data_IF_977312780530
#
_entry.id   IF_977312780530
#
_cell.length_a   1.000
_cell.length_b   1.000
_cell.length_c   1.000
_cell.angle_alpha   90.00
_cell.angle_beta   90.00
_cell.angle_gamma   90.00
#
_symmetry.space_group_name_H-M   'P 1'
#
loop_
_entity.id
_entity.type
_entity.pdbx_description
1 polymer ?
#
# COMPACT_ATOMS: atom_id res chain seq x y z
N UNK A 1 4.65 -26.37 3.34
CA UNK A 1 4.11 -25.96 2.62
C UNK A 1 3.89 -24.15 3.59
N UNK A 2 4.58 -23.39 3.43
CA UNK A 2 4.65 -22.08 4.05
C UNK A 2 3.19 -21.11 4.14
N UNK A 3 2.92 -21.01 3.13
CA UNK A 3 0.84 -20.29 2.37
C UNK A 3 0.47 -20.65 3.88
N UNK A 4 -0.02 -22.12 3.80
CA UNK A 4 -0.85 -22.36 4.59
C UNK A 4 -0.48 -22.07 6.46
N UNK A 5 0.54 -21.68 6.14
CA UNK A 5 0.64 -21.71 7.82
C UNK A 5 0.60 -20.00 8.31
N UNK A 6 0.64 -18.97 7.46
CA UNK A 6 0.59 -17.58 7.58
C UNK A 6 -0.94 -17.25 7.26
N UNK A 7 -2.08 -18.13 6.69
CA UNK A 7 -3.34 -17.28 6.26
C UNK A 7 -4.35 -18.77 6.96
N UNK A 8 -4.56 -18.15 8.05
CA UNK A 8 -5.38 -19.00 9.39
C UNK A 8 -6.91 -19.23 8.12
N UNK A 9 -7.34 -19.23 7.13
CA UNK A 9 -8.47 -19.05 6.60
C UNK A 9 -8.22 -19.40 5.04
N UNK A 10 -7.31 -19.97 4.65
CA UNK A 10 -7.28 -20.66 3.16
C UNK A 10 -8.52 -22.01 3.23
N UNK A 11 -9.12 -22.01 2.62
CA UNK A 11 -9.72 -23.26 1.98
C UNK A 11 -8.52 -24.57 1.77
N UNK A 12 -8.71 -25.70 2.22
CA UNK A 12 -8.08 -26.65 1.54
C UNK A 12 -8.21 -26.95 -0.30
N UNK A 13 -8.79 -26.05 -0.75
CA UNK A 13 -9.54 -25.93 -1.99
C UNK A 13 -8.43 -25.35 -2.77
N UNK A 14 -8.22 -24.09 -2.12
CA UNK A 14 -7.41 -22.61 -2.50
C UNK A 14 -5.99 -23.32 -2.77
N UNK A 15 -5.22 -23.82 -2.07
CA UNK A 15 -3.64 -24.16 -1.74
C UNK A 15 -3.32 -24.66 -3.07
N UNK A 16 -3.59 -24.92 -4.00
CA UNK A 16 -3.39 -25.39 -5.01
C UNK A 16 -3.18 -24.41 -5.96
N UNK A 17 -4.31 -23.71 -6.25
CA UNK A 17 -4.12 -22.50 -7.06
C UNK A 17 -3.28 -21.66 -6.99
N UNK A 18 -3.72 -21.00 -5.17
CA UNK A 18 -2.50 -20.26 -4.62
C UNK A 18 -1.09 -20.27 -4.62
N UNK A 19 -0.94 -21.22 -5.07
CA UNK A 19 0.61 -22.16 -5.05
C UNK A 19 1.12 -22.31 -6.38
N UNK A 20 0.43 -21.96 -7.64
CA UNK A 20 0.28 -21.69 -8.81
C UNK A 20 0.60 -20.31 -9.42
N UNK A 21 -0.36 -19.20 -8.53
CA UNK A 21 -0.38 -18.50 -8.50
C UNK A 21 1.26 -17.65 -7.97
N UNK A 22 1.49 -17.99 -7.08
CA UNK A 22 3.10 -17.44 -6.41
C UNK A 22 3.97 -17.80 -6.98
N UNK A 23 3.92 -18.93 -7.60
CA UNK A 23 5.12 -19.84 -8.83
C UNK A 23 5.31 -18.86 -9.71
N UNK A 24 4.01 -18.41 -10.09
CA UNK A 24 3.81 -17.38 -11.85
C UNK A 24 4.37 -16.33 -11.12
N UNK A 25 3.90 -15.45 -10.24
CA UNK A 25 4.46 -14.28 -9.87
C UNK A 25 6.51 -13.97 -9.35
N UNK A 26 6.44 -15.22 -9.00
CA UNK A 26 8.03 -15.98 -8.52
C UNK A 26 8.88 -15.76 -9.75
N UNK A 27 8.41 -16.41 -10.78
CA UNK A 27 8.81 -16.36 -12.45
C UNK A 27 8.72 -15.28 -13.11
N UNK A 28 7.94 -14.12 -12.82
CA UNK A 28 7.43 -13.15 -13.36
C UNK A 28 8.37 -12.67 -13.13
N UNK A 29 8.67 -12.14 -11.63
CA UNK A 29 10.11 -11.51 -11.37
C UNK A 29 11.02 -11.99 -10.69
N UNK A 30 11.33 -12.91 -11.09
CA UNK A 30 12.60 -13.64 -11.09
C UNK A 30 13.15 -13.73 -9.35
N UNK A 31 12.26 -13.69 -9.12
CA UNK A 31 12.33 -13.52 -7.18
C UNK A 31 12.31 -14.99 -6.66
N UNK A 32 12.48 -15.56 -5.18
CA UNK A 32 12.32 -16.93 -4.73
C UNK A 32 10.83 -16.79 -4.20
N UNK A 33 10.46 -18.05 -4.52
CA UNK A 33 9.31 -18.68 -3.79
C UNK A 33 8.97 -17.99 -2.19
N UNK A 34 10.15 -18.12 -1.80
CA UNK A 34 10.00 -17.42 -0.46
C UNK A 34 9.67 -16.03 -0.17
N UNK A 35 9.76 -14.98 -1.22
CA UNK A 35 9.68 -13.95 -1.54
C UNK A 35 8.16 -13.68 -1.40
N UNK A 36 7.42 -14.40 -2.58
CA UNK A 36 6.50 -14.31 -2.97
C UNK A 36 5.62 -15.16 -1.91
N UNK A 37 6.13 -15.69 -1.28
CA UNK A 37 5.18 -16.40 -0.03
C UNK A 37 5.15 -15.40 1.09
N UNK A 38 6.37 -14.81 1.53
CA UNK A 38 6.82 -13.49 2.88
C UNK A 38 5.34 -12.38 1.76
N UNK A 39 5.56 -11.52 0.65
CA UNK A 39 4.99 -10.98 0.62
C UNK A 39 3.17 -11.29 0.49
N UNK A 40 2.81 -12.53 -0.07
CA UNK A 40 1.42 -12.89 0.02
C UNK A 40 1.03 -12.96 1.45
N UNK A 41 1.87 -13.51 2.22
CA UNK A 41 1.11 -13.70 3.58
C UNK A 41 0.81 -12.57 4.51
N UNK A 42 1.60 -11.38 4.06
CA UNK A 42 2.07 -10.01 4.71
C UNK A 42 0.42 -9.63 4.06
N UNK A 43 0.13 -9.58 3.07
CA UNK A 43 -1.04 -8.94 2.35
C UNK A 43 -2.03 -9.52 2.51
N UNK A 44 -2.23 -10.70 2.94
CA UNK A 44 -3.55 -11.87 3.15
C UNK A 44 -3.58 -10.81 4.81
N UNK A 45 -2.60 -11.12 5.57
CA UNK A 45 -3.09 -10.69 7.12
C UNK A 45 -3.16 -9.05 6.83
N UNK A 46 -2.86 -8.40 6.37
CA UNK A 46 -2.66 -6.65 6.70
C UNK A 46 -3.94 -6.49 6.09
N UNK A 47 -4.71 -7.24 4.72
CA UNK A 47 -6.00 -6.71 4.08
C UNK A 47 -6.86 -8.01 3.85
N UNK A 48 -6.84 -8.30 4.99
CA UNK A 48 -7.54 -9.73 5.56
C UNK A 48 -9.20 -9.29 5.18
N UNK A 49 -9.77 -8.10 5.42
CA UNK A 49 -11.18 -7.87 5.19
C UNK A 49 -11.40 -8.05 3.67
N UNK A 50 -10.09 -7.31 2.84
CA UNK A 50 -10.57 -7.11 1.35
C UNK A 50 -10.97 -8.27 0.69
N UNK A 51 -9.42 -9.44 1.00
CA UNK A 51 -9.27 -10.37 0.92
C UNK A 51 -10.39 -11.74 1.02
N UNK A 52 -11.17 -11.32 2.32
CA UNK A 52 -12.52 -11.99 2.64
C UNK A 52 -13.82 -11.32 1.51
N UNK A 53 -13.69 -10.30 0.88
CA UNK A 53 -14.75 -9.67 0.57
C UNK A 53 -14.63 -10.11 -0.96
N UNK A 54 -13.23 -9.73 -1.67
CA UNK A 54 -13.42 -10.84 -2.61
C UNK A 54 -13.18 -11.79 -3.51
N UNK A 55 -12.61 -12.49 -2.30
CA UNK A 55 -12.30 -14.05 -1.73
C UNK A 55 -10.97 -14.24 -2.29
N UNK A 56 -10.43 -15.32 -1.84
CA UNK A 56 -8.82 -15.53 -1.68
C UNK A 56 -7.72 -15.64 -2.88
N UNK A 57 -8.43 -16.31 -4.09
CA UNK A 57 -7.86 -16.52 -5.49
C UNK A 57 -7.85 -14.99 -5.90
N UNK A 58 -8.90 -14.41 -6.35
CA UNK A 58 -9.16 -13.19 -6.87
C UNK A 58 -8.08 -11.82 -6.18
N UNK A 59 -8.14 -12.17 -4.64
CA UNK A 59 -6.88 -11.48 -3.83
C UNK A 59 -5.49 -11.56 -4.77
N UNK A 60 -4.95 -12.84 -4.42
CA UNK A 60 -3.91 -13.31 -4.58
C UNK A 60 -3.42 -12.99 -6.74
N UNK A 61 -3.85 -12.66 -7.04
CA UNK A 61 -4.11 -12.17 -8.79
C UNK A 61 -3.99 -11.07 -9.03
N UNK A 62 -4.78 -10.25 -7.68
CA UNK A 62 -4.72 -8.92 -7.79
C UNK A 62 -3.24 -8.24 -6.74
N UNK A 63 -2.56 -9.22 -6.38
CA UNK A 63 -1.26 -9.04 -5.53
C UNK A 63 -0.46 -9.28 -6.36
N UNK A 64 -0.35 -10.56 -7.43
CA UNK A 64 0.66 -10.52 -8.27
C UNK A 64 0.54 -9.88 -8.79
N UNK A 65 -0.45 -9.05 -9.39
CA UNK A 65 -0.79 -8.00 -10.81
C UNK A 65 0.30 -6.85 -10.20
N UNK A 66 -0.31 -6.49 -8.84
CA UNK A 66 0.06 -5.07 -8.01
C UNK A 66 1.85 -5.55 -7.91
N UNK A 67 2.07 -6.01 -7.54
CA UNK A 67 3.35 -6.92 -7.56
C UNK A 67 4.53 -6.41 -9.16
N UNK A 68 3.80 -6.99 -9.89
CA UNK A 68 4.60 -6.67 -11.37
C UNK A 68 4.63 -5.46 -11.86
N UNK A 69 3.45 -4.57 -11.87
CA UNK A 69 3.20 -2.90 -12.09
C UNK A 69 4.27 -2.49 -11.43
N UNK A 70 4.21 -2.86 -9.76
CA UNK A 70 5.58 -2.22 -9.33
C UNK A 70 7.07 -1.95 -9.47
N UNK A 71 7.36 -3.76 -9.67
CA UNK A 71 8.43 -4.08 -9.90
C UNK A 71 8.73 -3.58 -11.41
N UNK A 72 7.68 -3.11 -12.49
CA UNK A 72 7.78 -2.34 -13.82
C UNK A 72 7.78 -0.98 -13.62
N UNK A 73 7.15 -0.52 -13.06
CA UNK A 73 7.04 0.56 -13.07
C UNK A 73 8.11 1.54 -12.20
N UNK A 74 8.84 1.01 -11.10
CA UNK A 74 9.71 1.68 -10.37
C UNK A 74 10.90 0.57 -9.68
N UNK A 75 11.38 -0.57 -11.10
CA UNK A 75 12.39 -1.51 -10.69
C UNK A 75 12.24 -1.96 -9.54
N UNK A 76 11.46 -2.29 -8.22
CA UNK A 76 11.65 -2.81 -7.27
C UNK A 76 11.29 -4.31 -7.34
N UNK A 77 12.63 -5.22 -6.68
CA UNK A 77 12.35 -6.61 -6.77
C UNK A 77 11.22 -6.73 -5.82
N UNK A 78 10.53 -7.87 -5.82
CA UNK A 78 9.76 -8.66 -5.00
C UNK A 78 9.58 -8.47 -2.85
N UNK A 79 11.40 -8.43 -3.23
CA UNK A 79 11.47 -8.33 -1.72
C UNK A 79 11.72 -6.97 -0.90
N UNK A 80 11.94 -5.88 -2.09
CA UNK A 80 11.78 -4.47 -1.65
C UNK A 80 10.31 -3.90 -1.55
N UNK A 81 9.62 -4.43 -2.48
CA UNK A 81 8.22 -4.65 -2.34
C UNK A 81 7.40 -4.92 -0.96
N UNK A 82 7.60 -5.80 -0.69
CA UNK A 82 7.76 -6.92 0.99
C UNK A 82 8.02 -5.71 1.83
N UNK A 83 9.47 -5.40 1.96
CA UNK A 83 9.82 -4.42 2.84
C UNK A 83 9.16 -3.10 3.08
N UNK A 84 8.65 -2.52 1.84
CA UNK A 84 8.60 -1.07 1.81
C UNK A 84 6.83 -1.27 2.71
N UNK A 85 6.45 -2.28 1.98
CA UNK A 85 4.76 -2.41 2.59
C UNK A 85 5.14 -2.66 3.72
N UNK A 86 5.67 -3.33 4.52
CA UNK A 86 6.24 -3.80 5.98
C UNK A 86 6.68 -2.78 7.19
N UNK A 87 7.65 -1.79 6.56
CA UNK A 87 7.98 -0.83 7.13
C UNK A 87 6.38 0.57 7.25
N UNK A 88 6.04 0.71 6.06
CA UNK A 88 4.41 1.25 6.58
C UNK A 88 3.93 0.97 7.65
N UNK A 89 4.13 -0.62 8.14
CA UNK A 89 3.38 -1.69 9.32
C UNK A 89 2.05 -1.15 9.26
N UNK A 90 1.22 -1.24 10.34
CA UNK A 90 -0.76 -1.25 10.13
C UNK A 90 -0.68 0.34 10.21
N UNK A 91 -0.17 0.89 9.91
CA UNK A 91 -0.13 2.76 9.92
C UNK A 91 -1.46 3.05 8.49
N UNK A 92 -0.44 2.45 7.41
CA UNK A 92 -2.02 2.74 6.25
C UNK A 92 -3.20 1.83 6.51
N UNK A 93 -3.31 0.48 7.47
CA UNK A 93 -4.28 0.22 7.23
C UNK A 93 -5.05 0.50 8.72
N UNK A 94 -4.22 0.54 9.23
CA UNK A 94 -5.05 1.47 10.54
C UNK A 94 -6.41 2.95 10.45
N UNK A 95 -5.44 3.47 9.06
CA UNK A 95 -6.23 4.82 8.79
C UNK A 95 -7.14 4.51 7.70
N UNK A 96 -6.96 3.33 7.06
CA UNK A 96 -8.11 3.10 6.33
C UNK A 96 -7.28 2.96 4.99
N UNK A 97 -6.25 3.19 4.45
CA UNK A 97 -5.58 3.26 3.72
C UNK A 97 -5.70 2.10 2.60
N UNK A 98 -6.21 2.06 1.57
CA UNK A 98 -6.01 0.76 0.34
C UNK A 98 -4.68 0.81 0.13
N UNK A 99 -4.42 -0.49 -0.69
CA UNK A 99 -3.55 -1.41 -0.86
C UNK A 99 -2.78 -0.11 -2.27
N UNK A 100 -3.62 0.01 -3.00
CA UNK A 100 -3.55 0.64 -4.21
C UNK A 100 -3.05 2.12 -3.97
N UNK A 101 -3.26 3.04 -3.11
CA UNK A 101 -3.06 4.02 -2.70
C UNK A 101 -1.25 3.92 -1.74
N UNK A 102 -1.27 2.90 -1.23
CA UNK A 102 0.04 2.59 -0.29
C UNK A 102 1.27 2.28 -1.63
N UNK A 103 0.67 1.43 -1.99
CA UNK A 103 2.08 1.20 -3.68
C UNK A 103 2.13 2.37 -4.18
N UNK A 104 1.35 2.93 -4.62
CA UNK A 104 1.13 4.15 -5.75
C UNK A 104 2.16 5.00 -4.75
N UNK A 105 1.94 5.25 -3.47
CA UNK A 105 2.88 6.60 -2.66
C UNK A 105 4.03 5.97 -2.10
N UNK A 106 4.28 4.51 -1.73
CA UNK A 106 5.52 4.35 -1.94
C UNK A 106 6.22 3.88 -3.13
N UNK A 107 5.69 3.76 -4.28
CA UNK A 107 6.38 3.22 -5.34
C UNK A 107 6.98 4.72 -5.85
N UNK A 108 5.76 6.23 -5.98
CA UNK A 108 6.74 7.28 -6.36
C UNK A 108 8.29 8.04 -5.05
N UNK A 109 7.74 7.20 -4.04
CA UNK A 109 8.94 7.84 -2.83
C UNK A 109 10.27 7.01 -3.10
N UNK A 110 10.01 6.11 -3.21
CA UNK A 110 11.04 4.63 -3.28
C UNK A 110 11.76 5.68 -4.68
N UNK A 111 11.30 6.12 -5.36
CA UNK A 111 12.48 6.39 -6.82
C UNK A 111 13.85 7.64 -6.42
N UNK A 112 13.07 8.30 -4.82
CA UNK A 112 14.37 9.19 -4.51
C UNK A 112 14.71 8.96 -3.22
N UNK A 113 13.73 7.77 -2.39
CA UNK A 113 14.21 7.52 -0.77
C UNK A 113 14.60 6.11 -0.70
N UNK A 114 14.47 5.18 -2.11
CA UNK A 114 14.63 3.81 -1.86
C UNK A 114 13.72 3.46 -0.24
N UNK A 115 13.71 2.04 0.15
CA UNK A 115 13.65 2.00 1.43
C UNK A 115 13.08 2.46 2.35
N UNK A 116 13.55 4.07 2.62
CA UNK A 116 13.47 5.09 3.68
C UNK A 116 11.86 5.73 3.12
N UNK A 117 11.01 5.37 2.05
CA UNK A 117 9.91 5.58 1.47
C UNK A 117 8.86 4.88 2.47
N UNK A 118 9.19 3.70 3.01
CA UNK A 118 7.97 3.35 3.98
C UNK A 118 8.32 4.12 5.57
N UNK A 119 9.44 4.46 6.52
CA UNK A 119 9.37 5.02 7.21
C UNK A 119 9.08 6.75 6.91
N UNK A 120 9.22 7.33 6.31
CA UNK A 120 8.24 8.62 5.71
C UNK A 120 6.88 8.68 5.95
N UNK A 121 6.26 7.59 4.58
CA UNK A 121 5.18 7.56 4.30
C UNK A 121 4.22 7.32 5.82
N UNK A 122 4.91 6.32 6.54
CA UNK A 122 4.38 6.04 7.98
C UNK A 122 4.13 7.36 8.45
N UNK A 123 5.22 7.99 9.04
CA UNK A 123 5.27 9.41 9.82
C UNK A 123 4.00 10.06 9.39
N UNK A 124 3.98 10.42 8.08
CA UNK A 124 3.19 11.08 6.96
C UNK A 124 1.52 10.76 7.81
N UNK A 125 1.44 9.29 7.40
CA UNK A 125 0.43 8.78 7.69
C UNK A 125 -0.37 9.27 9.33
N UNK A 126 0.33 9.07 10.39
CA UNK A 126 0.44 9.35 11.43
C UNK A 126 0.16 10.63 12.20
N UNK A 127 1.25 11.90 11.45
CA UNK A 127 0.96 13.23 11.70
C UNK A 127 0.34 13.80 10.80
N UNK A 128 -0.59 13.20 9.57
CA UNK A 128 -1.31 14.26 8.67
C UNK A 128 -2.46 14.61 9.50
N UNK A 129 -3.38 14.08 9.99
CA UNK A 129 -5.10 14.34 10.43
C UNK A 129 -4.35 15.32 11.32
N UNK A 130 -3.69 15.65 12.35
CA UNK A 130 -3.49 16.64 13.54
C UNK A 130 -2.69 17.63 12.85
N UNK A 131 -2.14 17.44 11.73
CA UNK A 131 -1.36 18.57 10.50
C UNK A 131 -2.53 19.19 10.05
N UNK A 132 -3.41 18.98 9.31
CA UNK A 132 -4.71 19.14 8.71
C UNK A 132 -5.46 19.93 9.74
N UNK A 133 -5.74 19.41 10.81
CA UNK A 133 -6.41 20.08 11.78
C UNK A 133 -5.89 21.39 12.47
N UNK A 134 -4.34 21.54 12.52
CA UNK A 134 -3.82 23.28 12.56
C UNK A 134 -3.94 23.94 11.22
N UNK A 135 -4.41 23.50 10.21
CA UNK A 135 -4.45 24.40 8.82
C UNK A 135 -6.23 24.66 8.43
N UNK A 136 -6.62 24.01 9.78
CA UNK A 136 -8.23 24.11 9.97
C UNK A 136 -8.69 23.15 8.67
N UNK A 137 -8.55 22.26 8.26
CA UNK A 137 -9.04 21.79 6.99
C UNK A 137 -9.20 19.90 7.45
N UNK A 138 -9.80 19.28 7.16
CA UNK A 138 -9.66 17.46 7.59
C UNK A 138 -8.95 16.90 6.13
N UNK A 139 -7.96 15.98 6.68
CA UNK A 139 -7.68 14.39 5.66
C UNK A 139 -8.45 13.70 6.62
N UNK A 140 -9.56 13.36 6.98
CA UNK A 140 -10.24 12.07 7.29
C UNK A 140 -11.40 12.59 6.89
N UNK A 141 -12.21 11.74 5.97
CA UNK A 141 -13.47 11.65 5.44
C UNK A 141 -14.82 11.09 6.79
N UNK A 142 -16.01 11.14 6.02
CA UNK A 142 -16.99 11.06 7.38
C UNK A 142 -17.08 9.40 7.96
N UNK A 143 -16.05 8.49 7.01
CA UNK A 143 -16.16 7.40 7.66
C UNK A 143 -15.13 7.13 8.52
N UNK A 144 -13.82 8.16 9.07
CA UNK A 144 -12.62 8.26 9.90
C UNK A 144 -11.47 7.33 8.90
N UNK A 145 -11.41 7.24 7.46
CA UNK A 145 -10.76 6.61 6.49
C UNK A 145 -9.88 8.09 5.98
N UNK A 146 -8.59 8.08 6.16
CA UNK A 146 -7.65 8.97 5.60
C UNK A 146 -7.81 9.21 4.23
N UNK A 147 -7.98 10.28 3.99
CA UNK A 147 -8.32 10.69 1.99
C UNK A 147 -7.26 10.62 1.28
N UNK A 148 -6.61 10.14 -0.04
CA UNK A 148 -5.93 9.77 -0.62
C UNK A 148 -5.14 10.90 -0.98
N UNK A 149 -4.33 11.03 -0.87
CA UNK A 149 -2.50 11.87 -1.40
C UNK A 149 -3.32 12.74 -2.27
N UNK A 150 -3.86 12.60 -3.58
CA UNK A 150 -4.70 13.75 -4.37
C UNK A 150 -5.60 14.78 -3.89
N UNK A 151 -6.71 13.95 -3.23
CA UNK A 151 -7.37 14.59 -2.65
C UNK A 151 -7.12 15.32 -1.16
N UNK A 152 -5.60 15.21 -0.62
CA UNK A 152 -5.08 15.84 0.39
C UNK A 152 -4.44 17.40 -0.19
N UNK A 153 -3.91 17.02 -1.80
CA UNK A 153 -3.29 18.05 -1.94
C UNK A 153 -4.65 19.04 -2.46
N UNK A 154 -5.79 18.61 -3.41
CA UNK A 154 -6.93 19.23 -3.84
C UNK A 154 -7.03 20.02 -2.27
N UNK A 155 -7.19 19.69 -1.03
CA UNK A 155 -8.13 20.80 -0.35
C UNK A 155 -6.60 21.50 0.52
N UNK A 156 -5.54 21.38 0.18
CA UNK A 156 -4.54 22.17 0.70
C UNK A 156 -4.18 23.21 -0.44
N UNK A 157 -4.76 22.92 -1.91
CA UNK A 157 -4.10 23.95 -3.09
C UNK A 157 -6.06 24.15 -3.05
N UNK A 158 -6.86 24.14 -2.13
CA UNK A 158 -8.40 24.96 -2.13
C UNK A 158 -8.32 25.96 -1.07
N UNK A 159 -7.58 25.82 0.17
CA UNK A 159 -7.08 26.54 0.79
C UNK A 159 -6.04 27.52 0.70
N UNK A 160 -4.86 27.05 0.03
CA UNK A 160 -3.51 27.69 -0.12
C UNK A 160 -3.93 28.02 -1.87
N UNK A 161 -4.47 28.28 -2.59
CA UNK A 161 -4.20 27.86 -4.27
C UNK A 161 -3.24 27.21 -5.03
N UNK A 162 -3.05 27.04 -5.73
CA UNK A 162 -1.85 26.53 -7.04
C UNK A 162 -0.54 26.24 -6.29
N UNK A 163 -0.07 27.47 -5.85
CA UNK A 163 1.24 27.65 -5.49
C UNK A 163 1.57 28.47 -4.43
N UNK A 164 2.68 28.29 -3.24
CA UNK A 164 3.17 29.36 -2.35
C UNK A 164 2.37 30.82 -2.81
N UNK A 165 2.89 31.23 -4.24
CA UNK A 165 2.66 32.63 -4.31
C UNK A 165 1.67 33.59 -4.50
N UNK A 166 0.20 32.20 -4.96
CA UNK A 166 -0.83 32.52 -5.14
C UNK A 166 -1.36 32.86 -3.53
N UNK A 167 -0.90 32.57 -2.46
CA UNK A 167 -1.00 32.61 -0.88
C UNK A 167 -0.47 34.04 -0.38
N UNK A 168 0.62 34.69 -1.27
CA UNK A 168 1.44 35.89 -0.63
C UNK A 168 0.36 36.96 -1.35
N UNK A 169 -0.53 36.85 -2.14
CA UNK A 169 -1.29 38.04 -3.19
C UNK A 169 -2.63 37.64 -2.22
N UNK A 170 -2.83 36.83 -1.06
CA UNK A 170 -4.57 36.93 -0.57
C UNK A 170 -4.11 37.54 1.09
N UNK A 171 -3.16 37.91 1.58
CA UNK A 171 -2.72 38.23 2.85
C UNK A 171 -2.70 39.63 2.72
#
# INVERSE_FOLDING_TARGET
MEISKKISELSQNDLPQLTHIANITAAALKSSAADTTKYMGQMFSNFSSHAKAVGNIQFAEELAGKAIIMSKTFGTSMEEIADLMEGVRAAGTHFGVGIDEQLAVLGELHRSLGTESSSVYESFLTDAAEGAKKLSISFVNASGHMLTLPEMLEKLQAKYGKSIEGNLKAQ
#
